data_IF_638617377392
#
_entry.id   IF_638617377392
#
_cell.length_a   1.000
_cell.length_b   1.000
_cell.length_c   1.000
_cell.angle_alpha   90.00
_cell.angle_beta   90.00
_cell.angle_gamma   90.00
#
_symmetry.space_group_name_H-M   'P 1'
#
loop_
_entity.id
_entity.type
_entity.pdbx_description
1 polymer ?
#
# COMPACT_ATOMS: atom_id res chain seq x y z
N UNK A 1 24.03 -16.35 -32.51
CA UNK A 1 22.24 -16.87 -32.17
C UNK A 1 21.86 -17.53 -32.97
N UNK A 2 22.08 -18.61 -33.63
CA UNK A 2 21.60 -19.66 -34.75
C UNK A 2 19.73 -19.67 -34.33
N UNK A 3 19.16 -19.27 -33.44
CA UNK A 3 18.07 -19.69 -33.97
C UNK A 3 16.83 -18.46 -34.86
N UNK A 4 16.01 -18.87 -35.54
CA UNK A 4 14.92 -17.68 -36.46
C UNK A 4 14.63 -17.11 -36.07
N UNK A 5 14.11 -17.52 -34.58
CA UNK A 5 12.94 -16.95 -33.92
C UNK A 5 13.63 -15.93 -32.66
N UNK A 6 12.82 -14.45 -32.77
CA UNK A 6 13.28 -13.30 -31.33
C UNK A 6 12.77 -12.86 -30.80
N UNK A 7 12.96 -12.76 -29.10
CA UNK A 7 11.82 -12.29 -29.03
C UNK A 7 12.90 -10.94 -28.09
N UNK A 8 11.88 -10.00 -28.68
CA UNK A 8 12.25 -8.46 -27.87
C UNK A 8 11.33 -8.00 -26.51
N UNK A 9 11.79 -7.68 -25.74
CA UNK A 9 11.04 -8.10 -24.10
C UNK A 9 10.98 -6.35 -24.26
N UNK A 10 9.36 -6.27 -23.93
CA UNK A 10 8.72 -5.11 -23.72
C UNK A 10 8.18 -4.72 -22.27
N UNK A 11 8.39 -5.22 -21.26
CA UNK A 11 8.01 -5.24 -19.92
C UNK A 11 6.68 -6.00 -19.72
N UNK A 12 5.68 -4.64 -19.49
CA UNK A 12 4.46 -5.18 -19.16
C UNK A 12 3.56 -4.67 -20.46
N UNK A 13 2.45 -5.68 -20.63
CA UNK A 13 1.23 -6.18 -21.53
C UNK A 13 1.07 -4.69 -22.17
N UNK A 14 0.22 -3.58 -21.80
CA UNK A 14 0.39 -2.21 -22.15
C UNK A 14 1.06 -1.23 -23.00
N UNK A 15 2.93 -1.43 -22.87
CA UNK A 15 3.78 -1.24 -23.74
C UNK A 15 3.62 -2.41 -25.19
N UNK A 16 3.63 -3.37 -24.85
CA UNK A 16 3.66 -4.38 -25.65
C UNK A 16 2.41 -4.23 -26.54
N UNK A 17 1.45 -3.95 -26.64
CA UNK A 17 0.26 -3.77 -27.59
C UNK A 17 0.85 -2.53 -28.36
N UNK A 18 1.08 -1.42 -27.01
CA UNK A 18 1.02 0.13 -27.73
C UNK A 18 2.43 -0.17 -29.00
N UNK A 19 3.60 -1.17 -28.46
CA UNK A 19 4.70 -1.47 -29.61
C UNK A 19 4.30 -1.68 -31.20
N UNK A 20 3.61 -3.16 -30.47
CA UNK A 20 3.03 -4.07 -31.43
C UNK A 20 1.76 -3.31 -33.19
N UNK A 21 0.94 -2.34 -32.40
CA UNK A 21 0.31 -1.69 -32.97
C UNK A 21 0.63 -0.41 -33.85
N UNK A 22 1.99 0.10 -33.03
CA UNK A 22 2.72 1.03 -33.91
C UNK A 22 3.69 0.02 -35.39
N UNK A 23 4.07 -0.67 -35.21
CA UNK A 23 4.58 -1.47 -36.19
C UNK A 23 3.18 -2.23 -37.39
N UNK A 24 2.50 -2.31 -36.86
CA UNK A 24 1.17 -2.94 -37.32
C UNK A 24 0.91 -1.48 -38.51
N UNK A 25 0.66 -0.33 -37.98
CA UNK A 25 0.55 0.99 -38.38
C UNK A 25 1.61 1.49 -40.09
N UNK A 26 2.49 0.64 -39.92
CA UNK A 26 3.83 0.46 -40.53
C UNK A 26 4.12 -0.82 -41.44
N UNK A 27 2.66 -1.42 -41.57
CA UNK A 27 3.02 -2.72 -42.15
C UNK A 27 3.54 -3.90 -41.75
N UNK A 28 3.79 -3.71 -40.41
CA UNK A 28 4.77 -5.37 -40.01
C UNK A 28 3.96 -6.10 -39.42
N UNK A 29 3.40 -7.34 -39.93
CA UNK A 29 3.25 -8.10 -38.74
C UNK A 29 3.55 -8.87 -37.76
N UNK A 30 3.98 -8.39 -36.55
CA UNK A 30 4.70 -9.37 -35.18
C UNK A 30 3.84 -9.99 -34.24
N UNK A 31 3.88 -11.14 -33.55
CA UNK A 31 3.59 -11.88 -32.22
C UNK A 31 3.61 -10.94 -31.29
N UNK A 32 2.40 -11.26 -30.64
CA UNK A 32 2.74 -10.26 -29.24
C UNK A 32 3.14 -11.78 -28.36
N UNK A 33 4.26 -11.95 -27.21
CA UNK A 33 3.81 -13.19 -26.61
C UNK A 33 3.52 -12.05 -25.14
N UNK A 34 2.63 -12.74 -24.37
CA UNK A 34 1.46 -12.23 -23.12
C UNK A 34 1.46 -13.64 -22.29
N UNK A 35 0.59 -13.13 -21.17
CA UNK A 35 0.32 -14.23 -20.07
C UNK A 35 -0.93 -15.01 -20.79
N UNK A 36 -1.06 -16.32 -21.03
CA UNK A 36 -0.35 -17.36 -19.88
C UNK A 36 1.29 -17.44 -20.53
N UNK A 37 1.24 -17.34 -21.90
CA UNK A 37 2.76 -17.76 -22.35
C UNK A 37 3.73 -17.43 -21.86
N UNK A 38 3.80 -16.66 -21.42
CA UNK A 38 4.69 -15.57 -20.86
C UNK A 38 4.31 -15.24 -19.26
N UNK A 39 5.47 -14.65 -18.14
CA UNK A 39 4.72 -13.74 -17.55
C UNK A 39 4.61 -12.17 -17.83
N UNK A 40 3.64 -11.96 -16.90
CA UNK A 40 2.96 -10.50 -16.93
C UNK A 40 4.10 -9.62 -17.36
N UNK A 41 5.08 -9.58 -16.86
CA UNK A 41 6.39 -8.32 -16.53
C UNK A 41 7.20 -8.85 -17.79
N UNK A 42 6.90 -9.89 -18.51
CA UNK A 42 7.99 -10.63 -19.74
C UNK A 42 7.05 -10.52 -20.73
N UNK A 43 6.29 -9.73 -21.31
CA UNK A 43 5.57 -9.40 -22.19
C UNK A 43 6.75 -9.12 -23.04
N UNK A 44 6.88 -9.32 -24.34
CA UNK A 44 7.46 -9.02 -25.56
C UNK A 44 7.11 -9.42 -26.88
N UNK A 45 7.82 -8.69 -28.11
CA UNK A 45 7.27 -9.33 -29.38
C UNK A 45 8.22 -10.45 -29.85
N UNK A 46 7.45 -11.13 -30.56
CA UNK A 46 8.14 -12.19 -30.86
C UNK A 46 8.20 -12.29 -32.30
N UNK A 47 9.14 -12.33 -32.59
CA UNK A 47 9.45 -12.55 -34.24
C UNK A 47 10.22 -13.88 -34.87
N UNK A 48 9.37 -13.89 -36.13
CA UNK A 48 9.97 -15.32 -36.91
C UNK A 48 10.83 -14.74 -38.46
N UNK A 49 12.03 -14.83 -38.37
CA UNK A 49 12.30 -14.67 -39.83
C UNK A 49 12.37 -16.31 -40.55
N UNK A 50 11.77 -16.54 -41.53
CA UNK A 50 11.98 -17.26 -42.10
C UNK A 50 12.90 -17.14 -43.86
N UNK A 51 12.93 -18.01 -44.45
CA UNK A 51 13.68 -17.99 -46.05
C UNK A 51 12.87 -17.06 -46.91
N UNK A 52 11.87 -16.42 -46.52
CA UNK A 52 11.01 -15.67 -47.46
C UNK A 52 10.97 -14.38 -46.60
N UNK A 53 11.63 -14.06 -46.35
CA UNK A 53 11.70 -12.43 -45.81
C UNK A 53 13.67 -12.11 -46.57
N UNK A 54 13.23 -10.42 -47.20
CA UNK A 54 13.91 -10.34 -47.89
C UNK A 54 14.61 -9.62 -46.61
N UNK A 55 16.17 -8.81 -46.78
CA UNK A 55 17.25 -8.25 -45.98
C UNK A 55 17.03 -7.03 -45.98
N UNK A 56 16.14 -6.39 -46.79
CA UNK A 56 15.86 -5.05 -46.65
C UNK A 56 14.30 -4.88 -45.80
N UNK A 57 13.57 -6.25 -45.70
CA UNK A 57 12.57 -5.75 -45.03
C UNK A 57 12.46 -5.85 -43.42
N UNK A 58 13.99 -6.95 -43.11
CA UNK A 58 14.33 -6.86 -42.13
C UNK A 58 15.34 -5.83 -41.58
N UNK A 59 16.06 -5.01 -41.98
CA UNK A 59 16.49 -3.56 -41.80
C UNK A 59 14.83 -2.73 -41.90
N UNK A 60 14.41 -3.01 -42.12
CA UNK A 60 12.88 -1.79 -42.25
C UNK A 60 12.29 -2.03 -41.20
N UNK A 61 12.21 -3.73 -40.69
CA UNK A 61 11.36 -3.83 -39.60
C UNK A 61 12.21 -3.24 -37.86
N UNK A 62 13.62 -3.58 -38.29
CA UNK A 62 14.42 -3.22 -36.75
C UNK A 62 15.02 -1.61 -36.78
N UNK A 63 14.81 -1.06 -37.85
CA UNK A 63 14.69 0.30 -38.26
C UNK A 63 13.02 1.25 -37.71
N UNK A 64 12.04 0.50 -37.80
CA UNK A 64 10.43 0.96 -37.25
C UNK A 64 10.93 0.67 -35.92
N UNK A 65 11.28 -0.40 -35.92
CA UNK A 65 11.17 -0.96 -33.97
C UNK A 65 12.78 -0.37 -33.19
N UNK A 66 13.54 0.54 -33.39
CA UNK A 66 13.97 1.55 -32.82
C UNK A 66 13.19 2.68 -32.84
N UNK A 67 12.99 3.25 -34.05
CA UNK A 67 12.16 4.44 -34.00
C UNK A 67 10.98 4.81 -32.49
N UNK A 68 10.06 2.84 -32.83
CA UNK A 68 8.86 3.15 -32.20
C UNK A 68 9.01 2.76 -30.70
N UNK A 69 10.15 2.07 -30.50
CA UNK A 69 10.02 1.46 -29.29
C UNK A 69 10.19 2.54 -27.98
N UNK A 70 10.89 3.25 -28.04
CA UNK A 70 11.63 4.60 -27.07
C UNK A 70 9.65 4.88 -26.78
N UNK A 71 9.13 5.41 -27.79
CA UNK A 71 7.83 5.98 -27.81
C UNK A 71 6.66 5.14 -27.40
N UNK A 72 7.07 4.08 -27.49
CA UNK A 72 5.80 3.34 -26.85
C UNK A 72 5.82 3.05 -25.06
N UNK A 73 7.43 3.19 -24.86
CA UNK A 73 8.08 3.44 -23.18
C UNK A 73 7.46 4.79 -22.64
N UNK A 74 7.35 5.47 -23.52
CA UNK A 74 6.80 6.84 -23.52
C UNK A 74 5.64 7.31 -23.18
N UNK A 75 4.59 6.38 -23.96
CA UNK A 75 3.31 7.01 -23.72
C UNK A 75 2.94 5.49 -22.64
N UNK A 76 3.58 4.88 -22.38
CA UNK A 76 2.97 3.51 -21.27
C UNK A 76 3.44 4.23 -20.19
N UNK A 77 4.85 5.04 -20.11
CA UNK A 77 5.10 5.82 -18.46
C UNK A 77 5.88 4.45 -18.28
N UNK A 78 6.55 4.01 -19.12
CA UNK A 78 7.82 3.12 -18.66
C UNK A 78 9.43 3.50 -19.28
N UNK A 79 10.50 2.74 -18.87
CA UNK A 79 12.29 2.93 -19.12
C UNK A 79 12.33 1.67 -19.41
N UNK A 80 13.70 1.86 -20.26
CA UNK A 80 14.40 0.58 -20.62
C UNK A 80 15.03 0.05 -19.40
N UNK A 81 15.08 0.69 -18.37
CA UNK A 81 15.93 -0.15 -16.77
C UNK A 81 14.59 -0.96 -16.57
N UNK A 82 13.42 -0.25 -16.44
CA UNK A 82 12.52 -1.47 -16.02
C UNK A 82 11.78 -2.36 -16.76
N UNK A 83 12.51 -2.60 -18.32
CA UNK A 83 12.19 -3.60 -19.10
C UNK A 83 13.59 -4.14 -18.74
N UNK A 84 14.61 -4.03 -18.85
CA UNK A 84 16.11 -4.85 -18.53
C UNK A 84 15.70 -5.28 -17.28
N UNK A 85 14.96 -4.67 -16.09
CA UNK A 85 14.74 -5.82 -15.07
C UNK A 85 14.06 -6.44 -14.95
N UNK A 86 12.76 -6.39 -15.90
CA UNK A 86 11.65 -7.61 -16.00
C UNK A 86 12.58 -8.79 -15.75
N UNK A 87 13.12 -8.91 -17.44
CA UNK A 87 14.20 -9.92 -17.95
C UNK A 87 15.65 -10.22 -17.18
N UNK A 88 15.32 -9.65 -16.49
CA UNK A 88 16.59 -10.15 -15.43
C UNK A 88 18.35 -9.87 -16.30
N UNK A 89 17.77 -8.68 -16.82
CA UNK A 89 19.25 -8.26 -17.80
C UNK A 89 19.86 -7.11 -17.34
N UNK A 90 21.60 -7.37 -16.97
CA UNK A 90 22.17 -6.09 -16.54
C UNK A 90 21.88 -5.42 -17.20
N UNK A 91 21.64 -4.09 -16.95
CA UNK A 91 21.58 -2.94 -17.66
C UNK A 91 22.72 -2.21 -17.91
N UNK A 92 23.15 -2.79 -19.14
CA UNK A 92 24.20 -1.77 -19.70
C UNK A 92 23.76 -0.79 -20.44
N UNK A 93 23.05 -0.16 -19.86
CA UNK A 93 22.00 0.96 -20.49
C UNK A 93 23.15 2.43 -19.72
N UNK A 94 23.63 2.92 -19.92
CA UNK A 94 23.83 4.39 -19.40
C UNK A 94 22.54 5.24 -19.56
N UNK A 95 22.65 5.55 -18.55
CA UNK A 95 21.43 6.56 -17.99
C UNK A 95 21.60 7.85 -18.16
N UNK A 96 21.42 7.72 -19.48
CA UNK A 96 21.52 9.23 -20.31
C UNK A 96 19.69 9.17 -20.38
N UNK A 97 19.45 10.14 -19.76
CA UNK A 97 18.06 11.07 -19.48
C UNK A 97 17.81 10.90 -17.76
N UNK A 98 18.86 11.55 -17.10
CA UNK A 98 18.14 12.24 -15.82
C UNK A 98 17.24 13.25 -16.56
N UNK A 99 16.27 13.51 -16.27
CA UNK A 99 15.79 14.73 -16.89
C UNK A 99 15.61 15.42 -15.55
N UNK A 100 16.92 16.71 -15.60
CA UNK A 100 17.18 17.03 -14.45
C UNK A 100 15.64 17.87 -14.02
N UNK A 101 15.00 16.99 -13.32
CA UNK A 101 14.04 17.39 -12.17
C UNK A 101 13.89 18.63 -11.38
N UNK A 102 13.97 19.57 -11.62
CA UNK A 102 13.99 20.70 -11.12
C UNK A 102 13.23 20.41 -10.10
N UNK A 103 12.98 19.46 -8.91
CA UNK A 103 12.89 18.80 -7.66
C UNK A 103 13.50 18.73 -6.51
N UNK A 104 13.58 19.06 -5.56
CA UNK A 104 13.88 18.89 -4.72
C UNK A 104 13.43 17.76 -3.78
N UNK A 105 13.68 16.34 -3.91
CA UNK A 105 13.29 14.95 -2.84
C UNK A 105 14.12 14.86 -1.52
N UNK A 106 13.29 14.92 -0.69
CA UNK A 106 13.54 14.52 1.03
C UNK A 106 13.20 13.39 1.17
N UNK A 107 13.93 12.45 1.62
CA UNK A 107 13.32 11.27 2.07
C UNK A 107 14.22 11.35 3.28
N UNK A 108 13.32 10.83 4.56
CA UNK A 108 13.77 10.63 6.00
C UNK A 108 13.28 9.46 6.67
N UNK A 109 14.40 9.13 7.65
CA UNK A 109 13.81 7.59 8.44
C UNK A 109 13.48 8.15 9.58
N UNK A 110 12.69 9.25 10.21
CA UNK A 110 12.10 9.15 11.20
C UNK A 110 10.98 10.90 10.52
N UNK A 111 9.56 11.05 11.55
CA UNK A 111 9.21 12.16 11.60
C UNK A 111 9.43 13.12 12.19
N UNK A 112 10.57 12.88 13.17
CA UNK A 112 10.86 13.85 13.96
C UNK A 112 12.11 14.66 13.04
N UNK A 113 12.49 14.75 11.86
CA UNK A 113 13.13 15.44 10.96
C UNK A 113 12.19 15.88 9.43
N UNK A 114 10.94 15.79 9.78
CA UNK A 114 9.57 16.00 8.94
C UNK A 114 8.92 17.58 9.97
N UNK A 115 9.13 18.83 9.34
CA UNK A 115 8.30 19.82 9.71
C UNK A 115 6.54 19.31 10.43
N UNK A 116 6.43 19.53 11.26
CA UNK A 116 5.14 19.06 12.08
C UNK A 116 3.99 19.50 11.21
N UNK A 117 4.19 21.31 11.11
CA UNK A 117 3.02 21.87 10.74
C UNK A 117 3.16 21.44 9.05
N UNK A 118 3.97 21.47 8.10
CA UNK A 118 3.93 20.87 6.93
C UNK A 118 3.15 19.47 6.66
N UNK A 119 3.83 18.87 7.71
CA UNK A 119 3.03 17.37 7.92
C UNK A 119 1.62 17.34 8.23
N UNK A 120 1.26 17.85 9.18
CA UNK A 120 0.13 17.76 9.60
C UNK A 120 -1.02 18.41 8.52
N UNK A 121 -0.58 19.49 7.84
CA UNK A 121 -1.31 20.57 6.77
C UNK A 121 -1.14 19.65 5.28
N UNK A 122 -0.69 18.44 5.00
CA UNK A 122 -0.72 17.58 4.05
C UNK A 122 -1.64 16.01 4.41
N UNK A 123 -0.46 15.40 4.93
CA UNK A 123 -0.45 13.80 4.93
C UNK A 123 -1.58 13.57 6.25
N UNK A 124 -1.30 14.72 7.21
CA UNK A 124 -1.47 14.15 8.51
C UNK A 124 -3.22 14.73 8.85
N UNK A 125 -3.85 14.88 7.79
CA UNK A 125 -5.27 15.93 8.34
C UNK A 125 -6.33 14.72 8.53
N UNK A 126 -6.16 13.38 8.75
CA UNK A 126 -6.67 12.48 8.97
C UNK A 126 -6.49 10.92 9.44
N UNK A 127 -6.02 11.32 11.03
CA UNK A 127 -6.12 10.73 11.91
C UNK A 127 -4.89 10.08 12.65
N UNK A 128 -4.65 8.70 12.65
CA UNK A 128 -3.51 8.23 13.47
C UNK A 128 -1.82 8.28 12.75
N UNK A 129 -2.04 8.81 11.42
CA UNK A 129 -0.97 9.29 11.06
C UNK A 129 -0.54 10.75 10.52
N UNK A 130 -0.85 11.39 11.61
CA UNK A 130 -0.68 12.83 12.06
C UNK A 130 0.90 12.94 12.32
N UNK A 131 1.43 13.89 12.83
CA UNK A 131 3.23 14.06 13.27
C UNK A 131 3.27 13.01 14.40
N UNK A 132 2.09 13.57 15.50
CA UNK A 132 2.03 12.64 16.94
C UNK A 132 1.78 11.13 16.64
N UNK A 133 0.85 10.64 16.18
CA UNK A 133 0.76 9.68 15.60
C UNK A 133 1.75 8.33 14.98
N UNK A 134 2.73 9.43 14.03
CA UNK A 134 3.61 8.66 13.02
C UNK A 134 4.97 8.34 14.25
N UNK A 135 5.03 9.23 15.33
CA UNK A 135 6.05 9.34 16.31
C UNK A 135 5.87 7.92 17.08
N UNK A 136 4.56 8.10 17.96
CA UNK A 136 4.27 7.00 18.59
C UNK A 136 4.32 5.52 17.87
N UNK A 137 3.91 5.41 16.67
CA UNK A 137 4.02 4.63 15.61
C UNK A 137 5.75 4.10 15.67
N UNK A 138 6.67 4.58 15.06
CA UNK A 138 7.90 4.67 15.40
C UNK A 138 8.61 3.85 16.54
N UNK A 139 7.77 4.94 17.76
CA UNK A 139 8.26 3.80 19.21
C UNK A 139 7.68 2.75 19.42
N UNK A 140 6.78 2.33 19.22
CA UNK A 140 5.59 1.09 19.12
C UNK A 140 6.41 -0.38 18.50
N UNK A 141 6.93 0.32 17.06
CA UNK A 141 7.15 -0.66 16.32
C UNK A 141 8.79 -0.45 16.01
N UNK A 142 9.64 -0.62 16.83
CA UNK A 142 11.08 -0.40 16.87
C UNK A 142 11.43 -1.31 18.18
N UNK A 143 12.46 -1.72 18.41
CA UNK A 143 13.25 -2.29 19.11
C UNK A 143 12.46 -3.45 20.11
N UNK A 144 11.89 -4.06 19.41
CA UNK A 144 10.80 -5.25 19.70
C UNK A 144 11.70 -6.66 19.52
N UNK A 145 11.45 -7.68 19.98
CA UNK A 145 12.26 -9.00 19.97
C UNK A 145 11.72 -9.56 18.68
N UNK A 146 10.86 -9.33 18.30
CA UNK A 146 9.98 -10.36 16.95
C UNK A 146 10.11 -9.41 15.76
N UNK A 147 10.45 -10.36 14.89
CA UNK A 147 10.71 -9.50 13.61
C UNK A 147 9.84 -8.86 13.13
N UNK A 148 8.32 -9.19 13.26
CA UNK A 148 7.24 -8.84 12.20
C UNK A 148 7.12 -7.73 13.19
N UNK A 149 7.16 -7.52 14.68
CA UNK A 149 6.87 -5.97 15.38
C UNK A 149 8.22 -4.93 15.27
N UNK A 150 9.08 -5.18 14.27
CA UNK A 150 10.11 -4.08 13.70
C UNK A 150 9.53 -3.35 12.53
N UNK A 151 9.24 -2.60 12.38
CA UNK A 151 9.04 -1.63 10.67
C UNK A 151 10.03 -0.68 10.81
N UNK A 152 10.40 -0.73 9.50
CA UNK A 152 11.62 1.01 8.96
C UNK A 152 10.53 1.72 8.33
N UNK A 153 10.13 3.06 8.89
CA UNK A 153 9.91 4.71 8.34
C UNK A 153 10.42 4.86 7.77
N UNK A 154 10.16 5.42 6.51
CA UNK A 154 10.51 6.26 4.99
C UNK A 154 9.56 7.73 5.31
N UNK A 155 10.17 8.81 5.42
CA UNK A 155 9.45 9.92 4.98
C UNK A 155 9.83 10.76 3.60
N UNK A 156 8.67 10.53 2.14
CA UNK A 156 8.91 11.40 1.16
C UNK A 156 8.29 12.74 1.03
N UNK A 157 9.06 13.54 0.63
CA UNK A 157 8.71 14.85 0.57
C UNK A 157 9.16 15.52 -0.70
N UNK A 158 8.42 15.73 -1.75
CA UNK A 158 9.08 16.36 -3.27
C UNK A 158 8.38 17.62 -3.01
N UNK A 159 9.37 18.23 -3.10
CA UNK A 159 9.09 20.27 -3.02
C UNK A 159 9.81 20.28 -4.88
N UNK A 160 9.04 21.64 -5.13
CA UNK A 160 9.21 22.30 -5.97
C UNK A 160 10.84 23.60 -5.82
N UNK A 161 11.29 24.10 -6.45
CA UNK A 161 11.85 24.93 -6.32
C UNK A 161 11.75 26.28 -5.29
N UNK A 162 10.61 26.44 -5.05
CA UNK A 162 9.88 27.75 -4.41
C UNK A 162 10.15 26.75 -2.58
N UNK A 163 10.14 25.48 -2.47
CA UNK A 163 9.97 24.84 -1.47
C UNK A 163 8.90 24.25 -0.90
N UNK A 164 7.71 24.55 -2.16
CA UNK A 164 6.30 23.83 -1.59
C UNK A 164 6.11 22.40 -2.15
N UNK A 165 5.39 21.71 -0.87
CA UNK A 165 5.13 20.30 -1.23
C UNK A 165 4.55 19.81 -2.44
N UNK A 166 4.84 19.18 -3.04
CA UNK A 166 3.88 18.50 -4.94
C UNK A 166 3.29 17.18 -3.90
N UNK A 167 4.29 16.56 -3.64
CA UNK A 167 3.59 15.28 -3.14
C UNK A 167 4.45 14.89 -1.80
N UNK A 168 3.55 14.23 -1.12
CA UNK A 168 4.21 13.85 0.47
C UNK A 168 3.64 12.85 0.81
N UNK A 169 4.40 11.72 1.17
CA UNK A 169 3.91 10.51 1.61
C UNK A 169 4.78 9.96 2.63
N UNK A 170 4.29 8.78 3.48
CA UNK A 170 5.54 7.62 4.42
C UNK A 170 4.71 6.38 3.86
N UNK A 171 6.36 5.66 3.80
CA UNK A 171 6.53 4.20 3.18
C UNK A 171 6.81 3.73 4.73
N UNK A 172 6.43 2.06 4.73
CA UNK A 172 7.12 1.21 5.76
C UNK A 172 6.78 -0.04 5.19
N UNK A 173 8.70 -0.17 5.82
CA UNK A 173 9.22 -1.78 5.54
C UNK A 173 8.61 -2.77 6.69
N UNK A 174 7.91 -3.37 6.82
CA UNK A 174 7.56 -4.62 7.61
C UNK A 174 7.42 -5.81 6.82
N UNK A 175 7.65 -7.04 7.87
CA UNK A 175 7.28 -8.72 7.50
C UNK A 175 5.67 -8.68 7.29
N UNK A 176 5.29 -9.62 6.34
CA UNK A 176 4.18 -9.38 6.40
C UNK A 176 3.76 -10.79 6.06
N UNK A 177 2.39 -11.33 6.16
CA UNK A 177 1.92 -12.68 5.92
C UNK A 177 1.52 -13.25 4.65
N UNK A 178 2.18 -14.09 3.31
CA UNK A 178 2.12 -13.66 2.19
C UNK A 178 0.82 -14.32 2.50
N UNK A 179 -0.31 -15.05 2.83
CA UNK A 179 -1.63 -15.17 3.13
C UNK A 179 -2.49 -14.30 3.93
N UNK A 180 -2.40 -13.12 3.87
CA UNK A 180 -3.14 -12.36 4.85
C UNK A 180 -4.67 -12.18 3.93
N UNK A 181 -4.63 -11.86 2.72
CA UNK A 181 -6.30 -11.91 2.14
C UNK A 181 -6.90 -13.37 1.38
N UNK A 182 -5.92 -14.30 1.87
CA UNK A 182 -6.41 -16.08 1.63
C UNK A 182 -7.66 -16.21 2.00
N UNK A 183 -8.74 -17.20 1.59
CA UNK A 183 -9.51 -17.37 2.13
C UNK A 183 -8.98 -18.09 3.65
N UNK A 184 -10.23 -18.35 4.57
CA UNK A 184 -10.09 -19.02 6.07
C UNK A 184 -9.68 -20.27 5.74
N UNK A 185 -9.95 -21.25 4.96
CA UNK A 185 -9.06 -22.60 4.94
C UNK A 185 -8.06 -22.54 4.55
N UNK A 186 -7.48 -21.81 3.68
CA UNK A 186 -5.94 -22.15 3.28
C UNK A 186 -5.02 -21.32 4.35
N UNK A 187 -5.62 -20.24 5.21
CA UNK A 187 -4.91 -19.50 5.94
C UNK A 187 -4.58 -20.38 8.02
N UNK A 188 -5.59 -21.57 7.37
CA UNK A 188 -5.81 -22.23 8.66
C UNK A 188 -4.44 -23.33 8.91
N UNK A 189 -4.38 -23.94 7.36
CA UNK A 189 -3.29 -24.55 6.76
C UNK A 189 -2.00 -24.27 7.76
N UNK A 190 -1.76 -22.67 6.68
CA UNK A 190 -0.74 -22.33 7.18
C UNK A 190 -0.35 -21.66 8.34
N UNK A 191 -1.68 -21.48 9.03
CA UNK A 191 -0.87 -21.35 10.69
C UNK A 191 -0.60 -22.37 11.19
N UNK A 192 -0.97 -23.60 10.95
CA UNK A 192 -0.60 -24.84 11.57
C UNK A 192 0.51 -25.19 11.22
N UNK A 193 1.15 -24.89 9.97
CA UNK A 193 2.77 -25.03 9.69
C UNK A 193 3.58 -24.01 10.55
N UNK A 194 3.07 -22.62 10.48
CA UNK A 194 3.83 -21.74 11.42
C UNK A 194 3.80 -21.78 12.91
N UNK A 195 3.36 -23.12 13.27
CA UNK A 195 3.22 -23.59 14.65
C UNK A 195 4.96 -24.07 14.70
N UNK A 196 5.11 -24.70 13.86
CA UNK A 196 6.82 -25.20 13.80
C UNK A 196 7.97 -24.25 13.25
N UNK A 197 7.19 -23.37 12.36
CA UNK A 197 8.08 -22.67 11.20
C UNK A 197 7.44 -21.55 11.70
N UNK A 198 7.53 -20.39 12.54
CA UNK A 198 6.96 -19.23 12.60
C UNK A 198 6.67 -18.13 11.48
N UNK A 199 7.75 -17.76 10.51
CA UNK A 199 8.07 -17.11 9.26
C UNK A 199 7.70 -18.22 8.12
N UNK A 200 7.00 -18.82 7.99
CA UNK A 200 5.91 -19.63 6.88
C UNK A 200 5.67 -19.28 5.90
N UNK A 201 5.87 -18.63 4.99
CA UNK A 201 4.85 -18.06 3.95
C UNK A 201 4.89 -16.72 4.37
N UNK A 202 6.05 -15.92 4.62
CA UNK A 202 6.25 -14.26 5.28
C UNK A 202 7.43 -13.43 3.61
N UNK A 203 6.63 -12.33 3.81
CA UNK A 203 7.82 -11.80 2.98
C UNK A 203 7.95 -9.81 3.57
N UNK A 204 8.79 -10.08 2.89
CA UNK A 204 9.25 -8.05 3.47
C UNK A 204 8.29 -7.50 2.52
N UNK A 205 7.61 -6.66 2.99
CA UNK A 205 7.14 -5.94 2.34
C UNK A 205 7.36 -4.15 2.29
N UNK A 206 7.49 -3.42 1.28
CA UNK A 206 7.29 -2.36 0.87
C UNK A 206 6.04 -1.39 0.98
N UNK A 207 5.31 -0.66 2.04
CA UNK A 207 3.97 0.11 1.42
C UNK A 207 3.80 1.42 1.49
N UNK A 208 3.24 1.77 0.78
CA UNK A 208 2.39 3.29 1.39
C UNK A 208 1.53 3.33 2.68
N UNK A 209 2.05 4.09 3.75
CA UNK A 209 1.21 3.70 4.76
C UNK A 209 1.93 2.28 5.48
N UNK A 210 0.39 1.88 6.25
CA UNK A 210 1.00 1.01 7.61
C UNK A 210 0.02 -0.17 7.32
N UNK A 211 -0.06 -1.01 8.25
CA UNK A 211 -0.81 -2.83 8.27
C UNK A 211 -1.79 -1.76 9.58
N UNK A 212 -1.23 -0.78 10.23
CA UNK A 212 -2.24 0.05 11.35
C UNK A 212 -2.74 1.49 11.06
N UNK A 213 -2.23 2.00 9.75
CA UNK A 213 -2.77 3.15 9.54
C UNK A 213 -4.49 2.83 8.69
N UNK A 214 -5.23 3.58 8.24
CA UNK A 214 -6.20 3.49 7.21
C UNK A 214 -6.61 4.99 6.47
N UNK A 215 -6.90 5.09 5.37
CA UNK A 215 -6.99 6.36 4.87
C UNK A 215 -6.20 6.80 3.28
N UNK A 216 -6.25 7.85 3.37
CA UNK A 216 -5.26 8.61 2.18
C UNK A 216 -4.22 9.13 2.91
N UNK A 217 -2.78 8.04 2.72
CA UNK A 217 -1.30 7.92 2.88
C UNK A 217 -0.79 8.81 1.72
N UNK A 218 -0.85 9.42 0.64
CA UNK A 218 -0.19 10.13 -0.21
C UNK A 218 -0.79 11.50 -0.13
N UNK A 219 -0.92 12.72 -0.07
CA UNK A 219 -0.66 13.81 -0.34
C UNK A 219 -0.08 14.28 -1.89
N UNK A 220 -0.74 14.98 -2.66
CA UNK A 220 -0.36 15.71 -3.83
C UNK A 220 -1.13 16.54 -4.36
N UNK A 221 -0.62 17.57 -5.22
CA UNK A 221 -1.10 19.21 -5.27
C UNK A 221 -1.61 18.62 -6.45
N UNK A 222 -3.32 18.34 -6.93
CA UNK A 222 -3.49 18.32 -8.11
C UNK A 222 -3.33 19.50 -9.44
N UNK A 223 -3.21 20.03 -8.72
CA UNK A 223 -3.16 21.51 -9.42
C UNK A 223 -1.79 21.37 -10.21
N UNK A 224 -0.65 21.19 -9.13
CA UNK A 224 0.42 21.77 -9.43
C UNK A 224 0.58 20.88 -10.95
N UNK A 225 1.87 21.20 -12.43
CA UNK A 225 1.64 21.28 -13.50
C UNK A 225 3.25 20.11 -13.34
N UNK A 226 3.84 19.91 -12.10
CA UNK A 226 4.79 18.83 -12.22
C UNK A 226 4.18 17.69 -11.68
N UNK A 227 2.67 17.47 -11.11
CA UNK A 227 2.21 16.58 -10.57
C UNK A 227 2.77 15.12 -10.88
N UNK A 228 2.68 14.97 -12.44
CA UNK A 228 3.04 13.42 -12.73
C UNK A 228 4.55 13.21 -12.69
N UNK A 229 5.61 14.25 -13.00
CA UNK A 229 6.69 14.04 -12.78
C UNK A 229 6.82 13.84 -11.07
N UNK A 230 6.51 14.13 -9.90
CA UNK A 230 6.52 14.12 -9.05
C UNK A 230 6.01 12.37 -8.45
N UNK A 231 5.04 12.03 -9.32
CA UNK A 231 4.63 10.69 -9.15
C UNK A 231 5.58 9.59 -9.65
N UNK A 232 6.32 10.26 -11.32
CA UNK A 232 6.88 9.54 -11.08
C UNK A 232 8.63 9.67 -10.12
N UNK A 233 8.76 10.27 -9.29
CA UNK A 233 9.88 10.45 -9.01
C UNK A 233 9.52 9.32 -7.43
N UNK A 234 8.43 9.60 -7.33
CA UNK A 234 7.92 8.74 -6.02
C UNK A 234 8.16 7.10 -6.28
N UNK A 235 7.49 6.52 -7.72
CA UNK A 235 8.01 5.83 -8.17
C UNK A 235 9.42 5.07 -7.62
N UNK A 236 10.25 6.35 -8.66
CA UNK A 236 11.68 5.85 -8.54
C UNK A 236 12.42 5.67 -6.96
N UNK A 237 11.87 6.54 -6.15
CA UNK A 237 12.39 6.67 -4.69
C UNK A 237 11.42 5.03 -3.68
N UNK A 238 10.46 4.46 -4.80
CA UNK A 238 9.85 3.16 -3.86
C UNK A 238 10.68 2.26 -4.38
N UNK A 239 11.10 2.43 -5.94
CA UNK A 239 11.84 1.36 -6.60
C UNK A 239 14.20 0.95 -5.97
N UNK A 240 14.05 2.20 -5.38
CA UNK A 240 14.93 2.51 -4.46
C UNK A 240 15.06 1.62 -3.56
N UNK A 241 13.87 1.96 -2.45
CA UNK A 241 13.86 1.63 -1.36
C UNK A 241 13.60 -0.32 -1.51
N UNK A 242 12.71 -0.66 -2.29
CA UNK A 242 12.28 -1.75 -2.52
C UNK A 242 13.63 -2.71 -2.82
N UNK A 243 14.54 -2.37 -3.51
CA UNK A 243 15.96 -2.84 -3.28
C UNK A 243 16.83 -2.68 -2.21
N UNK A 244 17.14 -1.46 -1.40
CA UNK A 244 17.40 -1.57 -0.36
C UNK A 244 17.61 -2.46 0.41
N UNK A 245 15.84 -2.73 0.65
CA UNK A 245 15.72 -3.44 1.83
C UNK A 245 15.18 -4.79 0.94
N UNK A 246 15.34 -4.99 0.11
CA UNK A 246 14.95 -6.55 -0.44
C UNK A 246 13.87 -6.93 -0.24
N UNK A 247 12.89 -5.67 -0.64
CA UNK A 247 11.14 -5.93 -0.28
C UNK A 247 10.92 -7.10 -1.46
N UNK A 248 9.98 -7.84 -1.25
CA UNK A 248 9.38 -8.77 -2.11
C UNK A 248 8.17 -8.73 -2.88
N UNK A 249 7.78 -7.09 -2.17
CA UNK A 249 6.84 -7.04 -2.92
C UNK A 249 6.18 -5.46 -2.49
N UNK A 250 5.79 -4.46 -3.08
CA UNK A 250 5.43 -2.99 -3.28
C UNK A 250 4.01 -2.91 -3.03
N UNK A 251 3.28 -2.40 -2.05
CA UNK A 251 1.65 -2.53 -1.60
C UNK A 251 1.63 -0.92 -1.67
N UNK A 252 0.49 -0.66 -2.62
CA UNK A 252 0.12 0.71 -2.40
C UNK A 252 -1.47 0.60 -1.10
N UNK A 253 -1.67 1.29 -0.77
CA UNK A 253 -2.82 1.36 0.41
C UNK A 253 -3.86 2.35 0.29
N UNK A 254 -4.81 1.69 0.17
CA UNK A 254 -6.15 2.58 0.87
C UNK A 254 -6.66 3.94 -0.38
N UNK A 255 -6.35 3.34 -1.79
CA UNK A 255 -7.03 4.63 -2.70
C UNK A 255 -8.43 3.94 -2.70
N UNK A 256 -9.07 5.10 -2.69
CA UNK A 256 -10.40 4.92 -2.94
C UNK A 256 -11.02 4.29 -4.60
N UNK A 257 -12.25 3.50 -4.40
CA UNK A 257 -12.48 2.72 -5.51
C UNK A 257 -12.34 3.22 -7.17
N UNK A 258 -12.81 4.65 -6.79
CA UNK A 258 -12.49 6.01 -8.32
C UNK A 258 -11.40 6.62 -8.18
N UNK A 259 -10.62 6.08 -7.04
CA UNK A 259 -9.26 7.26 -7.24
C UNK A 259 -8.58 7.22 -8.92
N UNK A 260 -8.40 8.49 -8.90
CA UNK A 260 -7.91 9.11 -10.39
C UNK A 260 -6.10 8.78 -10.45
N UNK A 261 -5.54 7.81 -9.76
CA UNK A 261 -4.46 7.89 -10.01
C UNK A 261 -4.36 6.36 -10.63
N UNK A 262 -5.78 5.39 -10.17
CA UNK A 262 -5.34 3.99 -10.81
C UNK A 262 -5.27 4.04 -11.82
N UNK A 263 -5.39 4.42 -12.84
CA UNK A 263 -4.89 4.33 -14.23
C UNK A 263 -3.24 4.21 -14.67
N UNK A 264 -2.29 5.12 -13.87
CA UNK A 264 -1.68 5.39 -13.65
C UNK A 264 -0.77 4.39 -12.70
N UNK A 265 -0.69 4.07 -11.84
CA UNK A 265 -0.39 3.04 -11.12
C UNK A 265 -0.35 1.52 -11.72
N UNK A 266 -1.58 1.28 -12.24
CA UNK A 266 -2.05 0.09 -13.31
C UNK A 266 -1.06 0.29 -14.26
N UNK A 267 -0.50 1.40 -15.12
CA UNK A 267 0.40 1.35 -16.49
C UNK A 267 1.70 1.53 -15.83
N UNK A 268 2.04 1.49 -14.20
CA UNK A 268 3.49 1.03 -13.76
C UNK A 268 3.28 -0.42 -13.65
N UNK A 269 2.17 -1.24 -13.54
CA UNK A 269 2.55 -2.62 -13.43
C UNK A 269 1.76 -3.18 -11.96
N UNK A 270 1.47 -2.29 -11.46
CA UNK A 270 0.41 -2.29 -10.20
C UNK A 270 -0.65 -3.21 -9.91
N UNK A 271 -1.24 -4.04 -9.47
CA UNK A 271 -2.56 -4.84 -9.88
C UNK A 271 -3.19 -4.23 -8.71
N UNK A 272 -4.34 -3.92 -8.87
CA UNK A 272 -5.45 -3.55 -7.82
C UNK A 272 -6.04 -4.68 -7.52
N UNK A 273 -6.38 -4.28 -6.09
CA UNK A 273 -6.25 -5.76 -4.78
C UNK A 273 -7.94 -5.20 -4.06
N UNK A 274 -8.87 -5.75 -4.15
CA UNK A 274 -10.07 -5.10 -3.27
C UNK A 274 -10.03 -5.46 -1.09
N UNK A 275 -9.83 -5.16 -0.68
CA UNK A 275 -9.75 -4.83 0.80
C UNK A 275 -10.73 -4.79 1.61
N UNK A 276 -10.82 -5.34 2.92
CA UNK A 276 -12.21 -4.86 3.03
C UNK A 276 -12.19 -3.52 3.19
N UNK A 277 -14.00 -3.17 3.22
CA UNK A 277 -14.48 -1.54 3.35
C UNK A 277 -14.15 -1.06 4.96
N UNK A 278 -13.44 0.36 4.52
CA UNK A 278 -13.63 1.07 5.64
C UNK A 278 -15.01 1.79 6.01
N UNK A 279 -15.46 2.18 7.40
CA UNK A 279 -16.77 2.78 7.79
C UNK A 279 -16.56 3.78 8.12
N UNK A 280 -17.02 5.02 7.33
CA UNK A 280 -16.96 6.59 8.07
C UNK A 280 -18.73 7.04 8.62
N UNK A 281 -18.20 7.39 9.58
CA UNK A 281 -19.61 7.73 10.12
C UNK A 281 -19.53 9.34 10.28
N UNK A 282 -20.09 10.43 9.76
CA UNK A 282 -20.12 11.66 9.95
C UNK A 282 -20.97 12.10 11.12
N UNK A 283 -20.66 12.37 11.60
CA UNK A 283 -21.35 13.11 13.02
C UNK A 283 -21.61 14.74 12.68
N UNK A 284 -22.74 15.46 12.90
CA UNK A 284 -22.70 16.49 13.04
C UNK A 284 -22.73 17.67 14.25
N UNK A 285 -21.81 18.88 14.30
CA UNK A 285 -21.90 19.46 15.80
C UNK A 285 -23.16 18.59 16.67
N UNK A 286 -23.20 18.43 17.82
CA UNK A 286 -24.25 18.56 18.90
C UNK A 286 -25.04 17.27 18.51
N UNK A 287 -24.91 16.44 17.32
CA UNK A 287 -25.75 15.25 17.10
C UNK A 287 -26.24 14.49 18.50
N UNK A 288 -27.75 14.15 18.46
CA UNK A 288 -27.75 13.59 19.91
C UNK A 288 -28.43 12.33 19.23
N UNK A 289 -27.92 10.80 19.96
CA UNK A 289 -28.07 9.73 19.49
C UNK A 289 -29.67 9.62 18.90
N UNK A 290 -30.59 10.35 19.45
CA UNK A 290 -32.00 10.04 18.81
C UNK A 290 -32.08 10.81 17.68
N UNK A 291 -31.53 11.62 17.43
CA UNK A 291 -31.32 12.39 15.71
C UNK A 291 -30.01 11.44 14.79
N UNK A 292 -29.29 10.52 15.64
CA UNK A 292 -28.59 9.83 14.96
C UNK A 292 -29.40 8.79 14.58
N UNK A 293 -30.15 7.76 15.34
CA UNK A 293 -30.81 7.16 14.91
C UNK A 293 -31.90 7.23 13.79
N UNK A 294 -32.12 8.43 13.50
CA UNK A 294 -33.67 8.85 12.85
C UNK A 294 -32.77 8.82 11.12
N UNK A 295 -31.56 9.08 11.19
CA UNK A 295 -31.16 8.85 9.95
C UNK A 295 -31.26 7.32 9.55
N UNK A 296 -30.98 6.73 10.29
CA UNK A 296 -30.48 5.29 9.91
C UNK A 296 -31.86 4.53 8.98
N UNK A 297 -31.46 3.32 7.88
CA UNK A 297 -32.52 2.84 7.52
C UNK A 297 -33.77 1.90 8.95
N UNK A 298 -34.82 1.81 8.58
CA UNK A 298 -35.96 1.00 9.14
C UNK A 298 -35.42 -0.17 10.29
N UNK A 299 -34.30 -1.00 8.87
CA UNK A 299 -34.16 -2.54 9.72
C UNK A 299 -32.58 -2.02 10.62
N UNK A 300 -32.16 -0.94 10.28
CA UNK A 300 -30.81 -0.68 11.24
C UNK A 300 -31.38 -0.22 12.57
N UNK A 301 -32.30 0.62 12.46
CA UNK A 301 -33.12 1.58 13.70
C UNK A 301 -33.53 0.30 14.77
N UNK A 302 -34.75 -0.86 13.61
CA UNK A 302 -34.96 -1.87 14.56
C UNK A 302 -33.66 -2.80 15.59
N UNK A 303 -32.93 -2.69 14.51
CA UNK A 303 -31.88 -3.67 14.75
C UNK A 303 -31.08 -2.65 16.11
N UNK A 304 -30.50 -1.93 16.25
CA UNK A 304 -29.95 -1.14 17.09
C UNK A 304 -30.74 -1.03 18.29
N UNK A 305 -32.27 -0.81 18.19
CA UNK A 305 -32.97 -0.44 19.40
C UNK A 305 -33.32 -2.01 20.12
N UNK A 306 -33.44 -3.04 19.74
CA UNK A 306 -33.94 -4.42 20.25
C UNK A 306 -32.70 -5.29 20.36
N UNK A 307 -31.40 -4.81 19.73
CA UNK A 307 -30.29 -5.97 20.09
C UNK A 307 -29.36 -5.14 20.17
N UNK A 308 -29.62 -4.21 20.79
CA UNK A 308 -28.02 -2.92 21.05
C UNK A 308 -28.75 -2.40 22.62
N UNK A 309 -29.21 -1.16 22.24
CA UNK A 309 -29.97 -0.57 22.85
C UNK A 309 -30.70 -1.30 24.51
N UNK A 310 -31.35 -2.23 24.11
CA UNK A 310 -32.03 -2.91 24.87
C UNK A 310 -31.01 -3.48 26.34
N UNK A 311 -29.79 -4.02 25.54
CA UNK A 311 -28.93 -4.23 26.74
C UNK A 311 -27.85 -3.28 27.23
N UNK A 312 -28.30 -1.90 26.80
CA UNK A 312 -26.95 -1.10 27.60
C UNK A 312 -27.24 -0.43 28.97
N UNK A 313 -28.53 -0.96 29.68
CA UNK A 313 -28.78 -1.24 31.19
C UNK A 313 -28.31 -2.04 31.87
N UNK A 314 -27.49 -3.16 31.29
CA UNK A 314 -26.53 -4.03 31.64
C UNK A 314 -25.40 -3.86 31.60
N UNK A 315 -25.06 -2.59 30.83
CA UNK A 315 -23.72 -2.47 30.63
C UNK A 315 -22.85 -1.18 31.40
N UNK A 316 -21.85 -1.63 31.62
CA UNK A 316 -20.75 -0.14 32.51
C UNK A 316 -19.94 0.29 31.08
N UNK A 317 -19.77 1.10 30.82
CA UNK A 317 -19.24 1.74 29.50
C UNK A 317 -18.86 3.12 30.68
N UNK A 318 -16.95 2.99 30.00
CA UNK A 318 -15.79 4.08 30.63
C UNK A 318 -15.27 4.57 29.09
N UNK A 319 -15.08 5.72 29.61
CA UNK A 319 -14.28 6.29 28.48
C UNK A 319 -12.56 6.23 29.46
N UNK A 320 -11.83 5.71 29.14
CA UNK A 320 -10.40 5.65 29.59
C UNK A 320 -9.40 5.65 29.26
N UNK A 321 -8.32 7.25 29.83
CA UNK A 321 -7.26 7.99 28.99
C UNK A 321 -6.14 7.35 29.40
N UNK A 322 -5.93 6.43 30.68
CA UNK A 322 -4.61 5.83 30.73
C UNK A 322 -5.11 4.45 31.28
N UNK A 323 -4.68 3.71 30.79
CA UNK A 323 -4.32 2.54 31.97
C UNK A 323 -4.24 1.70 32.67
N UNK A 324 -3.99 1.38 33.67
CA UNK A 324 -3.19 0.33 34.59
C UNK A 324 -2.90 -1.12 34.21
N UNK A 325 -2.00 -1.71 34.83
CA UNK A 325 -1.81 -2.91 34.01
C UNK A 325 -2.59 -3.96 34.20
N UNK A 326 -3.46 -4.29 35.06
CA UNK A 326 -4.20 -4.70 34.69
C UNK A 326 -5.46 -4.79 33.78
N UNK A 327 -5.68 -2.95 33.28
CA UNK A 327 -6.94 -3.12 32.66
C UNK A 327 -5.90 -3.29 31.32
N UNK A 328 -4.86 -3.25 30.95
CA UNK A 328 -3.88 -3.53 29.97
C UNK A 328 -3.58 -4.79 29.02
N UNK A 329 -3.93 -5.80 30.45
CA UNK A 329 -3.56 -7.17 30.31
C UNK A 329 -5.15 -7.71 29.81
N UNK A 330 -6.31 -7.06 30.23
CA UNK A 330 -7.53 -7.50 29.39
C UNK A 330 -7.71 -6.87 28.20
N UNK A 331 -7.19 -5.81 27.88
CA UNK A 331 -7.28 -5.36 26.99
C UNK A 331 -6.41 -6.14 25.59
N UNK A 332 -5.35 -6.51 26.07
CA UNK A 332 -5.00 -7.21 25.19
C UNK A 332 -5.16 -8.79 24.82
N UNK A 333 -5.28 -9.31 25.91
CA UNK A 333 -6.60 -10.82 26.17
C UNK A 333 -8.00 -10.62 24.99
N UNK A 334 -8.40 -9.39 25.23
CA UNK A 334 -9.36 -9.35 24.34
C UNK A 334 -9.36 -8.82 23.07
N UNK A 335 -7.83 -8.31 22.47
CA UNK A 335 -7.34 -8.22 21.36
C UNK A 335 -7.10 -9.61 20.47
N UNK A 336 -5.96 -10.36 21.65
CA UNK A 336 -6.03 -11.85 21.22
C UNK A 336 -6.84 -12.68 20.89
N UNK A 337 -8.07 -12.16 21.45
CA UNK A 337 -9.34 -13.33 21.29
C UNK A 337 -10.03 -12.69 19.51
N UNK A 338 -9.88 -11.40 19.43
CA UNK A 338 -10.36 -10.98 18.05
C UNK A 338 -9.77 -11.59 16.94
N UNK A 339 -8.29 -11.14 17.24
CA UNK A 339 -6.93 -11.38 16.25
C UNK A 339 -6.92 -12.79 15.82
N UNK A 340 -6.87 -13.80 16.86
CA UNK A 340 -6.82 -15.45 16.46
C UNK A 340 -8.23 -15.67 15.92
N UNK A 341 -9.45 -15.06 15.94
CA UNK A 341 -9.97 -15.80 15.20
C UNK A 341 -10.38 -15.14 14.00
N UNK A 342 -9.93 -14.29 13.53
CA UNK A 342 -9.89 -13.33 12.02
C UNK A 342 -8.93 -13.31 11.39
N UNK A 343 -9.46 -15.28 10.88
CA UNK A 343 -7.85 -15.42 9.78
C UNK A 343 -8.64 -14.58 8.51
N UNK A 344 -9.85 -13.70 8.23
CA UNK A 344 -10.09 -13.07 6.98
C UNK A 344 -9.24 -12.05 6.91
N UNK A 345 -8.76 -11.68 7.67
CA UNK A 345 -7.38 -10.68 7.19
C UNK A 345 -6.64 -11.22 8.60
N UNK A 346 -5.39 -12.09 7.70
CA UNK A 346 -4.35 -13.08 8.55
C UNK A 346 -3.50 -12.02 8.63
N UNK A 347 -3.09 -11.56 9.92
CA UNK A 347 -2.10 -10.54 9.84
C UNK A 347 -0.68 -10.92 11.14
N UNK A 348 0.20 -10.95 11.36
CA UNK A 348 0.76 -10.92 12.91
C UNK A 348 0.25 -9.82 13.92
N UNK A 349 0.33 -10.36 14.59
CA UNK A 349 -0.24 -9.60 16.13
C UNK A 349 0.47 -8.71 16.11
N UNK A 350 0.29 -7.24 17.00
CA UNK A 350 0.72 -6.19 17.42
C UNK A 350 1.36 -6.42 18.95
N UNK A 351 2.57 -5.93 18.76
CA UNK A 351 3.37 -5.46 19.93
C UNK A 351 2.44 -5.38 21.35
N UNK A 352 2.63 -6.01 22.07
CA UNK A 352 2.28 -5.53 23.40
C UNK A 352 2.65 -3.41 24.08
N UNK A 353 3.90 -3.23 23.51
CA UNK A 353 4.58 -1.85 23.78
C UNK A 353 3.52 -0.99 23.43
N UNK A 354 2.61 -1.39 21.80
CA UNK A 354 1.43 -0.69 21.12
C UNK A 354 0.89 -0.40 22.13
N UNK A 355 -0.28 -0.77 22.75
CA UNK A 355 -1.24 -1.14 24.03
C UNK A 355 -0.31 -0.14 25.33
N UNK A 356 0.70 -0.49 25.90
CA UNK A 356 1.28 0.63 26.10
C UNK A 356 1.60 1.72 26.43
N UNK A 357 2.04 2.22 25.08
CA UNK A 357 2.48 3.41 24.47
C UNK A 357 1.02 4.17 24.16
N UNK A 358 -0.58 3.37 23.70
CA UNK A 358 -1.52 3.98 23.28
C UNK A 358 -2.28 4.38 25.13
N UNK A 359 -1.58 3.81 26.03
CA UNK A 359 -2.13 4.24 27.26
C UNK A 359 -1.11 5.66 28.04
N UNK A 360 -0.68 5.98 27.38
CA UNK A 360 0.55 6.91 27.85
C UNK A 360 0.14 8.56 26.85
N UNK A 361 0.02 8.06 25.45
CA UNK A 361 -0.51 8.94 24.67
C UNK A 361 -1.41 9.96 24.93
N UNK A 362 -1.26 11.03 24.76
CA UNK A 362 -2.81 12.11 24.97
C UNK A 362 -3.85 11.88 24.20
N UNK A 363 -3.63 11.47 23.07
CA UNK A 363 -4.66 11.36 21.66
C UNK A 363 -5.39 9.60 21.89
N UNK A 364 -5.09 8.71 22.51
CA UNK A 364 -5.66 7.71 22.71
C UNK A 364 -6.74 7.28 23.98
N UNK A 365 -7.63 7.42 23.42
CA UNK A 365 -8.57 6.65 24.63
C UNK A 365 -9.47 5.47 24.38
N UNK A 366 -10.07 4.56 25.40
CA UNK A 366 -10.03 3.54 25.39
C UNK A 366 -11.71 3.58 26.10
N UNK A 367 -12.95 3.42 24.95
CA UNK A 367 -13.87 3.13 25.18
C UNK A 367 -14.23 1.42 25.69
N UNK A 368 -14.15 1.14 27.21
CA UNK A 368 -14.46 -0.12 27.65
C UNK A 368 -15.68 -0.34 28.01
N UNK A 369 -15.86 -1.57 28.19
CA UNK A 369 -17.22 -2.07 28.55
C UNK A 369 -17.55 -3.40 29.17
N UNK A 370 -18.07 -3.65 30.50
CA UNK A 370 -18.58 -4.42 31.47
C UNK A 370 -19.74 -4.73 31.77
N UNK A 371 -19.73 -6.15 32.08
CA UNK A 371 -21.52 -6.15 33.27
C UNK A 371 -20.92 -5.35 34.01
N UNK A 372 -22.37 -4.75 34.41
CA UNK A 372 -22.79 -4.02 35.59
C UNK A 372 -22.44 -5.21 36.99
N UNK A 373 -23.12 -6.08 37.28
CA UNK A 373 -22.89 -7.04 37.97
C UNK A 373 -20.83 -7.73 37.99
N UNK A 374 -20.51 -7.65 37.20
CA UNK A 374 -18.83 -7.79 36.82
C UNK A 374 -18.22 -6.70 36.47
N UNK A 375 -18.02 -5.56 37.47
CA UNK A 375 -17.39 -4.49 36.68
C UNK A 375 -15.93 -4.81 36.13
N UNK A 376 -15.58 -5.34 37.19
CA UNK A 376 -14.23 -5.84 37.24
C UNK A 376 -13.46 -6.23 36.04
N UNK A 377 -14.34 -6.96 35.36
CA UNK A 377 -14.31 -8.19 34.27
C UNK A 377 -14.45 -7.32 32.60
N UNK A 378 -13.68 -6.76 32.08
CA UNK A 378 -14.01 -6.09 30.57
C UNK A 378 -14.54 -7.19 29.65
N UNK A 379 -15.50 -7.15 28.85
CA UNK A 379 -16.06 -7.75 27.82
C UNK A 379 -15.74 -6.87 26.52
N UNK A 380 -15.40 -6.26 26.62
CA UNK A 380 -15.48 -5.18 24.89
C UNK A 380 -14.52 -4.15 25.07
N UNK A 381 -13.62 -3.44 24.21
CA UNK A 381 -12.64 -2.23 23.99
C UNK A 381 -12.98 -2.03 22.63
N UNK A 382 -13.03 -0.46 22.60
CA UNK A 382 -12.90 0.20 21.61
C UNK A 382 -11.26 0.78 21.83
N UNK A 383 -10.31 1.27 20.59
CA UNK A 383 -9.32 1.70 20.63
C UNK A 383 -9.51 3.12 19.97
N UNK A 384 -9.88 4.32 20.32
CA UNK A 384 -9.96 5.19 19.36
C UNK A 384 -8.93 6.71 19.81
N UNK A 385 -8.33 7.19 18.58
CA UNK A 385 -7.14 8.17 17.98
C UNK A 385 -8.38 9.52 17.92
N UNK A 386 -7.99 10.60 18.79
CA UNK A 386 -8.49 12.09 18.69
C UNK A 386 -7.47 13.36 18.28
#
# INVERSE_FOLDING_TARGET
NNSPVFFIGTGMPKTGYNFVSRLMKEGFYVNLGIFPAVPVKNTGVRITISRHNEKSEIKDLVAAMVYHFPKALEDTHTNMHRVCKAFKLEAKVKVEDQVQTDFIVKIEDSIIKIDKTLWNDSVGKHGVYDWEGLKFLEEAFSGNDLKEHNWSFHYLIIYDHDHNPILATFLTVGLWKDDMLAKVSASKVIEEERTTNPYYLTSKVLSIGSLFTEGNHLFIDDKHPLKHQALHTLMQSMETLEQRFNAKMVVLRDFSEHDPLHPYFQGQGFVRVQMPNSCEINLEPNETIERFITKLSSRNRRHLRKEILEYEPLLKIEVLKTCNKEQLKQIQELYAQVHQNNLGLNTFSFPEKLFENMSKHPNWEFITVSLLDHPEKMIGVMLCYN
#
